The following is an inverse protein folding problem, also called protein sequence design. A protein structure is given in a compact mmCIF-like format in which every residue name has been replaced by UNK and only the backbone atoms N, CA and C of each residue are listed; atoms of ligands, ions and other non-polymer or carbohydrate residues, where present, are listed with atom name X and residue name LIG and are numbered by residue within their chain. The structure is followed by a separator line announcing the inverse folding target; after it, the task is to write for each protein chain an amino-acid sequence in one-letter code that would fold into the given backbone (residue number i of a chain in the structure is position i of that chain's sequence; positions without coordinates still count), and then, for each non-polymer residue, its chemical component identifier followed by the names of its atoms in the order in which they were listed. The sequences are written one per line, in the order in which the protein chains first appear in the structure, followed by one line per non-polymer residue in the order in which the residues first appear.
data_IF_584853562154
#
_entry.id   IF_584853562154
#
_cell.length_a   1.000
_cell.length_b   1.000
_cell.length_c   1.000
_cell.angle_alpha   90.00
_cell.angle_beta   90.00
_cell.angle_gamma   90.00
#
_symmetry.space_group_name_H-M   'P 1'
#
loop_
_entity.id
_entity.type
_entity.pdbx_description
1 polymer ?
#
# COMPACT_ATOMS: atom_id res chain seq x y z
N UNK A 1 -9.95 19.45 18.42
CA UNK A 1 -10.43 19.70 17.38
C UNK A 1 -9.29 18.80 16.65
N UNK A 2 -8.85 17.17 16.62
CA UNK A 2 -7.47 16.48 15.59
C UNK A 2 -7.84 16.80 14.20
N UNK A 3 -7.07 17.37 13.81
CA UNK A 3 -7.27 17.30 11.94
C UNK A 3 -7.32 15.46 11.77
N UNK A 4 -7.88 15.10 11.13
CA UNK A 4 -7.33 13.78 10.71
C UNK A 4 -7.06 14.25 9.56
N UNK A 5 -6.55 14.19 8.60
CA UNK A 5 -5.46 14.36 7.76
C UNK A 5 -6.25 13.60 6.89
N UNK A 6 -6.81 13.49 5.70
CA UNK A 6 -6.80 12.71 5.48
C UNK A 6 -6.09 12.12 4.27
N UNK A 7 -5.43 10.52 4.91
CA UNK A 7 -4.02 9.94 4.62
C UNK A 7 -4.43 10.02 2.91
N UNK A 8 -3.38 10.86 1.85
CA UNK A 8 -3.59 10.53 0.75
C UNK A 8 -2.10 9.42 0.24
N UNK A 9 -2.86 8.14 -0.57
CA UNK A 9 -2.04 7.56 -1.09
C UNK A 9 -1.61 7.99 -2.17
N UNK A 10 -0.41 7.76 -2.58
CA UNK A 10 -0.04 7.80 -4.28
C UNK A 10 1.51 7.18 -4.21
N UNK A 11 1.40 7.06 -5.78
CA UNK A 11 2.33 5.71 -6.01
C UNK A 11 3.61 6.25 -5.58
N UNK A 12 4.81 5.18 -5.55
CA UNK A 12 5.83 5.55 -4.52
C UNK A 12 5.87 5.51 -3.01
N UNK A 13 4.54 5.22 -2.40
CA UNK A 13 4.40 5.36 -1.34
C UNK A 13 4.56 4.05 -0.54
N UNK A 14 5.14 3.62 0.60
CA UNK A 14 4.69 2.82 1.55
C UNK A 14 3.70 2.06 2.09
N UNK A 15 2.61 1.14 2.15
CA UNK A 15 1.40 1.66 2.39
C UNK A 15 1.24 -0.18 4.00
N UNK A 16 0.40 -0.47 4.49
CA UNK A 16 0.43 -1.76 5.03
C UNK A 16 -1.35 -1.91 4.77
N UNK A 17 -2.10 -3.08 4.46
CA UNK A 17 -3.19 -3.26 4.81
C UNK A 17 -3.89 -3.59 6.01
N UNK A 18 -5.04 -2.59 6.13
CA UNK A 18 -5.90 -2.08 7.54
C UNK A 18 -5.75 -4.09 8.18
N UNK A 19 -5.96 -5.00 7.27
CA UNK A 19 -6.49 -6.59 7.90
C UNK A 19 -5.40 -6.60 7.77
N UNK A 20 -4.37 -7.38 8.82
CA UNK A 20 -3.07 -7.40 9.24
C UNK A 20 -3.17 -9.02 8.05
N UNK A 21 -3.88 -9.85 7.82
CA UNK A 21 -3.88 -11.16 7.11
C UNK A 21 -2.99 -10.91 5.65
N UNK A 22 -3.42 -9.61 5.00
CA UNK A 22 -2.93 -9.39 3.69
C UNK A 22 -1.48 -9.05 3.92
N UNK A 23 -0.83 -9.81 3.25
CA UNK A 23 0.54 -9.37 3.08
C UNK A 23 1.51 -9.56 4.44
N UNK A 24 0.60 -10.83 5.09
CA UNK A 24 1.17 -10.79 6.46
C UNK A 24 1.15 -9.63 7.63
N UNK A 25 0.62 -8.51 7.14
CA UNK A 25 0.97 -7.37 7.86
C UNK A 25 2.47 -6.71 7.49
N UNK A 26 2.75 -6.98 6.33
CA UNK A 26 4.36 -6.33 5.96
C UNK A 26 3.95 -4.98 5.06
N UNK A 27 4.86 -4.50 4.90
CA UNK A 27 4.60 -2.99 3.71
C UNK A 27 4.39 -3.72 2.51
N UNK A 28 3.70 -2.63 1.67
CA UNK A 28 3.65 -2.76 0.46
C UNK A 28 3.78 -1.51 0.05
N UNK A 29 5.04 -1.57 -1.33
CA UNK A 29 5.08 -0.65 -2.19
C UNK A 29 3.81 -0.02 -3.01
N UNK A 30 3.43 1.08 -3.24
CA UNK A 30 1.96 1.60 -4.15
C UNK A 30 3.05 1.71 -5.90
N UNK A 31 2.78 0.52 -6.42
CA UNK A 31 3.02 0.79 -7.88
C UNK A 31 2.58 2.28 -8.46
N UNK A 32 0.66 1.97 -8.34
CA UNK A 32 0.16 3.03 -9.55
C UNK A 32 -1.42 3.13 -8.69
N UNK A 33 -1.97 4.70 -8.89
CA UNK A 33 -2.80 4.71 -7.69
C UNK A 33 -4.06 5.38 -8.86
N UNK A 34 -5.21 4.83 -8.77
CA UNK A 34 -6.25 4.84 -10.16
C UNK A 34 -7.45 4.95 -9.46
N UNK A 35 -8.32 6.21 -9.51
CA UNK A 35 -9.40 6.50 -8.81
C UNK A 35 -9.16 6.12 -6.94
N UNK A 36 -9.82 4.90 -6.50
CA UNK A 36 -9.84 4.99 -5.23
C UNK A 36 -9.59 3.53 -4.62
N UNK A 37 -8.47 2.84 -5.71
CA UNK A 37 -7.68 2.13 -5.29
C UNK A 37 -6.46 2.38 -5.76
N UNK A 38 -5.35 1.59 -5.10
CA UNK A 38 -3.88 1.65 -5.46
C UNK A 38 -3.50 0.08 -5.73
N UNK A 39 -2.72 0.03 -6.82
CA UNK A 39 -1.82 -1.50 -6.84
C UNK A 39 -0.88 -1.24 -6.53
N UNK A 40 -0.50 -2.32 -5.41
CA UNK A 40 0.37 -2.62 -4.25
C UNK A 40 0.98 -3.94 -4.62
N UNK A 41 2.54 -3.73 -4.13
CA UNK A 41 3.28 -4.80 -4.38
C UNK A 41 3.74 -5.70 -2.99
N UNK A 42 3.08 -6.75 -3.11
CA UNK A 42 2.99 -7.49 -1.79
C UNK A 42 3.43 -9.52 -2.26
N UNK A 43 3.45 -9.63 -0.94
CA UNK A 43 3.78 -11.38 -1.15
C UNK A 43 2.49 -12.13 -1.03
N UNK A 44 2.56 -12.82 -1.72
CA UNK A 44 1.74 -14.50 -1.33
C UNK A 44 1.66 -15.33 -0.96
N UNK A 45 0.37 -15.73 0.56
CA UNK A 45 0.03 -16.05 1.18
C UNK A 45 0.64 -18.09 1.31
N UNK A 46 1.38 -17.94 -0.31
CA UNK A 46 2.16 -19.92 -0.17
C UNK A 46 3.39 -20.07 0.22
N UNK A 47 3.21 -21.14 0.50
CA UNK A 47 4.92 -21.69 1.28
C UNK A 47 5.95 -21.30 0.00
N UNK A 48 6.41 -20.88 -1.22
CA UNK A 48 7.17 -20.12 -2.25
C UNK A 48 6.45 -18.43 -2.04
N UNK A 49 6.82 -17.55 -1.30
CA UNK A 49 6.58 -16.21 -1.20
C UNK A 49 6.96 -15.81 -2.86
N UNK A 50 5.98 -15.59 -3.61
CA UNK A 50 6.10 -14.91 -4.88
C UNK A 50 5.41 -13.55 -4.97
N UNK A 51 5.91 -12.62 -5.13
CA UNK A 51 6.18 -11.15 -5.41
C UNK A 51 4.68 -11.14 -6.48
N UNK A 52 3.54 -10.39 -6.06
CA UNK A 52 2.34 -10.37 -6.48
C UNK A 52 2.32 -8.87 -6.30
N UNK A 53 0.91 -8.57 -7.49
CA UNK A 53 0.43 -6.74 -7.91
C UNK A 53 -0.73 -6.94 -7.60
N UNK A 54 -1.58 -6.56 -6.45
CA UNK A 54 -2.91 -6.87 -6.21
C UNK A 54 -3.69 -5.08 -6.10
N UNK A 55 -5.07 -4.63 -6.55
CA UNK A 55 -5.70 -3.53 -6.23
C UNK A 55 -6.31 -3.77 -5.46
N UNK A 56 -5.74 -2.61 -4.15
CA UNK A 56 -6.35 -2.73 -3.04
C UNK A 56 -7.42 -1.25 -2.80
N UNK A 57 -8.29 -1.05 -2.06
CA UNK A 57 -9.00 0.40 -2.04
C UNK A 57 -8.33 0.88 -0.70
N UNK A 58 -7.93 2.43 -1.60
CA UNK A 58 -7.05 3.14 -0.85
C UNK A 58 -7.59 2.98 0.79
N UNK A 59 -8.57 3.28 0.82
CA UNK A 59 -9.43 3.44 2.29
C UNK A 59 -9.12 2.56 3.33
N UNK A 60 -8.66 1.09 2.47
CA UNK A 60 -8.21 -0.19 3.49
C UNK A 60 -6.20 0.00 3.62
N UNK A 61 -5.67 1.10 3.04
CA UNK A 61 -4.19 1.16 2.98
C UNK A 61 -4.00 2.47 4.39
N UNK A 62 -2.98 2.08 4.94
CA UNK A 62 -2.53 3.05 6.21
C UNK A 62 -1.12 3.40 5.35
N UNK A 63 -0.79 4.57 5.00
CA UNK A 63 0.61 5.36 5.11
C UNK A 63 1.66 4.68 5.78
N UNK A 64 2.31 3.98 5.76
CA UNK A 64 3.68 3.91 6.56
C UNK A 64 5.04 4.75 5.89
N UNK A 65 5.19 5.23 4.99
CA UNK A 65 6.35 6.11 4.46
C UNK A 65 5.66 6.27 2.79
N UNK A 66 6.06 8.30 3.03
CA UNK A 66 5.45 8.44 1.61
C UNK A 66 7.33 8.59 0.93
N UNK A 67 6.52 8.73 -0.40
CA UNK A 67 7.33 8.37 -1.37
C UNK A 67 8.40 9.87 -1.43
N UNK A 68 9.72 8.84 -1.15
CA UNK A 68 10.67 9.80 -1.16
C UNK A 68 10.93 10.68 -2.76
N UNK A 69 11.25 12.27 -2.46
CA UNK A 69 11.53 12.63 -4.10
C UNK A 69 12.61 12.43 -4.48
N UNK A 70 12.55 11.28 -5.43
CA UNK A 70 13.52 11.27 -6.29
C UNK A 70 14.46 9.85 -6.20
N UNK A 71 14.66 8.57 -7.34
CA UNK A 71 14.72 8.87 -8.92
C UNK A 71 14.03 8.68 -9.32
N UNK A 72 13.07 9.45 -10.55
CA UNK A 72 12.75 8.69 -12.05
C UNK A 72 13.55 9.41 -12.84
#
# INVERSE_FOLDING_TARGET
MMIITATRVSAGDYVRHIDPRVNGGLEMFVNEVSGRAANCDHFSDDPDPVLRQDWFPVKDLVLVREAEPGLV
#
